data_IF_247939386408
#
_entry.id   IF_247939386408
#
_cell.length_a   1.000
_cell.length_b   1.000
_cell.length_c   1.000
_cell.angle_alpha   90.00
_cell.angle_beta   90.00
_cell.angle_gamma   90.00
#
_symmetry.space_group_name_H-M   'P 1'
#
loop_
_entity.id
_entity.type
_entity.pdbx_description
1 polymer ?
#
# COMPACT_ATOMS: atom_id res chain seq x y z
N UNK A 1 28.62 -13.22 -2.73
CA UNK A 1 27.26 -13.23 -1.96
C UNK A 1 26.24 -12.45 -2.76
N UNK A 2 25.68 -13.23 -3.84
CA UNK A 2 24.16 -12.59 -4.28
C UNK A 2 23.27 -12.98 -2.61
N UNK A 3 23.08 -11.23 -2.77
CA UNK A 3 21.82 -11.13 -1.33
C UNK A 3 20.55 -11.39 -2.79
N UNK A 4 20.20 -12.98 -2.26
CA UNK A 4 18.91 -13.11 -2.88
C UNK A 4 17.48 -12.61 -2.19
N UNK A 5 17.51 -10.97 -2.84
CA UNK A 5 16.59 -9.91 -1.99
C UNK A 5 15.17 -10.98 -3.04
N UNK A 6 14.03 -11.30 -1.84
CA UNK A 6 12.80 -11.85 -2.56
C UNK A 6 11.81 -11.05 -2.32
N UNK A 7 11.63 -10.27 -3.99
CA UNK A 7 10.62 -9.17 -3.88
C UNK A 7 9.07 -10.08 -4.33
N UNK A 8 8.03 -9.71 -3.29
CA UNK A 8 6.83 -10.30 -3.39
C UNK A 8 6.17 -8.84 -3.53
N UNK A 9 5.06 -9.06 -4.97
CA UNK A 9 4.04 -8.43 -5.38
C UNK A 9 2.92 -8.74 -4.67
N UNK A 10 2.06 -7.84 -3.67
CA UNK A 10 0.84 -7.89 -3.66
C UNK A 10 -0.49 -7.40 -4.79
N UNK A 11 -1.45 -8.57 -4.69
CA UNK A 11 -2.47 -8.51 -5.29
C UNK A 11 -3.74 -8.17 -5.21
N UNK A 12 -4.52 -7.78 -5.45
CA UNK A 12 -6.10 -7.52 -4.08
C UNK A 12 -7.21 -8.84 -4.11
N UNK A 13 -6.51 -9.85 -4.45
CA UNK A 13 -7.02 -11.12 -4.14
C UNK A 13 -6.09 -12.06 -3.07
N UNK A 14 -4.95 -11.59 -2.81
CA UNK A 14 -3.87 -12.68 -2.17
C UNK A 14 -4.04 -11.89 -0.46
N UNK A 15 -4.05 -13.11 -0.03
CA UNK A 15 -4.38 -12.78 2.19
C UNK A 15 -3.08 -12.15 2.27
N UNK A 16 -3.44 -10.71 2.74
CA UNK A 16 -2.72 -10.30 3.70
C UNK A 16 -1.64 -10.75 4.39
N UNK A 17 -2.34 -11.61 5.19
CA UNK A 17 -1.07 -11.78 6.18
C UNK A 17 -0.14 -13.52 6.28
N UNK A 18 -0.67 -13.79 5.20
CA UNK A 18 0.05 -15.24 4.29
C UNK A 18 1.38 -14.11 3.64
N UNK A 19 0.99 -13.19 2.83
CA UNK A 19 2.41 -12.33 2.57
C UNK A 19 3.39 -11.69 3.28
N UNK A 20 2.99 -10.82 4.20
CA UNK A 20 3.68 -10.28 5.45
C UNK A 20 4.56 -11.36 6.22
N UNK A 21 4.07 -12.97 6.44
CA UNK A 21 4.61 -14.10 6.93
C UNK A 21 5.52 -14.46 6.25
N UNK A 22 5.07 -14.62 5.12
CA UNK A 22 6.37 -14.54 3.67
C UNK A 22 7.49 -13.89 3.87
N UNK A 23 6.71 -12.98 3.66
CA UNK A 23 8.03 -11.62 3.80
C UNK A 23 8.94 -11.56 5.13
N UNK A 24 8.63 -11.98 6.28
CA UNK A 24 8.99 -11.94 7.45
C UNK A 24 10.41 -13.43 7.42
N UNK A 25 9.93 -14.74 6.84
CA UNK A 25 10.43 -15.47 6.58
C UNK A 25 11.83 -15.48 5.95
N UNK A 26 11.80 -14.83 4.51
CA UNK A 26 12.61 -14.31 3.78
C UNK A 26 13.45 -13.28 3.83
N UNK A 27 13.42 -12.76 5.40
CA UNK A 27 14.37 -11.59 4.87
C UNK A 27 15.95 -11.30 4.89
N UNK A 28 16.05 -10.74 4.03
CA UNK A 28 16.18 -9.53 3.67
C UNK A 28 14.79 -9.72 2.62
N UNK A 29 13.66 -9.17 2.47
CA UNK A 29 12.57 -8.83 1.28
C UNK A 29 12.04 -7.45 1.25
N UNK A 30 11.31 -7.42 0.20
CA UNK A 30 10.63 -6.27 -0.47
C UNK A 30 9.33 -6.62 -0.60
N UNK A 31 8.17 -5.77 -0.22
CA UNK A 31 6.82 -6.32 -0.58
C UNK A 31 6.60 -4.91 -1.61
N UNK A 32 6.13 -4.97 -2.58
CA UNK A 32 5.30 -4.25 -3.53
C UNK A 32 3.44 -3.94 -3.39
N UNK A 33 3.25 -3.22 -2.71
CA UNK A 33 1.76 -2.64 -3.01
C UNK A 33 1.48 -1.99 -4.11
N UNK A 34 1.24 -2.44 -5.29
CA UNK A 34 0.01 -1.72 -6.27
C UNK A 34 -0.76 -1.39 -6.35
N UNK A 35 -1.89 -0.90 -6.89
CA UNK A 35 -2.79 0.28 -6.42
C UNK A 35 -3.73 0.38 -4.88
N UNK A 36 -2.90 1.03 -4.54
CA UNK A 36 -2.91 0.90 -2.78
C UNK A 36 -4.39 1.92 -2.67
N UNK A 37 -4.76 2.95 -3.81
CA UNK A 37 -5.49 3.26 -3.61
C UNK A 37 -7.51 3.08 -3.93
N UNK A 38 -7.23 1.79 -4.34
CA UNK A 38 -8.46 0.98 -4.15
C UNK A 38 -8.49 0.36 -3.32
N UNK A 39 -7.75 0.14 -2.30
CA UNK A 39 -8.58 0.12 -0.80
C UNK A 39 -7.88 1.03 0.09
N UNK A 40 -7.87 2.10 0.21
CA UNK A 40 -7.87 3.48 0.98
C UNK A 40 -8.38 4.84 0.12
N UNK A 41 -9.80 3.88 -0.11
CA UNK A 41 -10.93 5.04 -0.38
C UNK A 41 -11.00 5.85 1.08
N UNK A 42 -11.39 7.10 0.59
CA UNK A 42 -11.54 7.75 2.20
C UNK A 42 -12.37 7.55 3.45
N UNK A 43 -11.60 7.86 4.49
CA UNK A 43 -12.48 7.92 5.27
C UNK A 43 -13.15 9.09 5.79
N UNK A 44 -14.33 8.75 5.88
CA UNK A 44 -15.43 9.83 5.76
C UNK A 44 -15.73 11.29 4.95
N UNK A 45 -16.66 11.35 3.91
CA UNK A 45 -17.20 12.48 3.86
C UNK A 45 -18.64 11.97 2.54
N UNK A 46 -18.80 10.95 2.06
CA UNK A 46 -20.13 11.11 1.34
C UNK A 46 -20.86 10.32 1.94
N UNK A 47 -22.56 10.88 1.69
CA UNK A 47 -23.43 10.37 2.20
C UNK A 47 -23.53 9.27 1.31
N UNK A 48 -23.47 7.51 2.02
CA UNK A 48 -23.21 7.05 0.94
C UNK A 48 -21.93 5.91 0.84
N UNK A 49 -22.01 5.56 2.18
CA UNK A 49 -21.20 4.36 2.87
C UNK A 49 -19.62 4.20 2.56
N UNK A 50 -18.70 4.18 2.93
CA UNK A 50 -17.34 3.50 2.52
C UNK A 50 -17.81 2.05 2.60
N UNK A 51 -17.18 1.05 1.59
CA UNK A 51 -17.38 0.06 1.12
C UNK A 51 -16.65 -0.94 2.31
N UNK A 52 -17.63 -1.37 3.10
CA UNK A 52 -17.27 -2.29 4.22
C UNK A 52 -16.01 -3.02 3.66
N UNK A 53 -15.87 -4.02 2.44
CA UNK A 53 -14.84 -4.74 2.57
C UNK A 53 -13.47 -4.31 2.09
N UNK A 54 -13.34 -2.84 1.91
CA UNK A 54 -12.23 -1.82 1.70
C UNK A 54 -12.15 -1.44 3.47
N UNK A 55 -13.04 -1.23 4.45
CA UNK A 55 -12.58 -0.80 5.76
C UNK A 55 -11.67 -2.19 6.07
N UNK A 56 -12.38 -3.52 5.59
CA UNK A 56 -11.56 -4.58 6.68
C UNK A 56 -10.20 -4.93 5.65
N UNK A 57 -10.10 -4.52 4.66
CA UNK A 57 -8.77 -5.15 4.13
C UNK A 57 -7.94 -3.77 4.80
N UNK A 58 -8.37 -2.28 4.92
CA UNK A 58 -7.50 -1.77 5.51
C UNK A 58 -6.54 -2.23 6.88
N UNK A 59 -8.31 -2.20 7.72
CA UNK A 59 -7.70 -2.79 9.16
C UNK A 59 -6.84 -4.30 9.21
N UNK A 60 -6.88 -4.87 8.67
CA UNK A 60 -5.49 -5.96 7.93
C UNK A 60 -4.44 -5.73 8.10
N UNK A 61 -4.48 -4.68 6.28
CA UNK A 61 -2.93 -4.51 6.41
C UNK A 61 -2.40 -3.62 7.49
N UNK A 62 -3.21 -2.53 8.13
CA UNK A 62 -2.38 -2.06 9.03
C UNK A 62 -2.04 -3.07 10.13
N UNK A 63 -2.84 -3.83 10.95
CA UNK A 63 -2.29 -4.90 11.47
C UNK A 63 -1.26 -5.76 11.37
N UNK A 64 -1.12 -5.81 9.89
CA UNK A 64 0.22 -6.76 9.42
C UNK A 64 1.35 -5.75 9.92
N UNK A 65 1.14 -4.21 9.09
CA UNK A 65 2.52 -3.29 9.47
C UNK A 65 3.16 -3.22 10.63
N UNK A 66 2.17 -3.19 11.76
CA UNK A 66 2.01 -3.22 13.11
C UNK A 66 3.12 -4.48 13.79
N UNK A 67 2.65 -5.45 13.21
CA UNK A 67 3.48 -6.71 13.46
C UNK A 67 4.93 -7.03 12.70
N UNK A 68 5.22 -5.82 11.78
CA UNK A 68 6.33 -5.89 11.49
C UNK A 68 7.07 -4.97 11.82
N UNK A 69 6.45 -3.93 11.72
CA UNK A 69 7.15 -2.48 13.24
C UNK A 69 8.13 -3.51 14.69
N UNK A 70 7.09 -4.14 15.03
CA UNK A 70 7.41 -4.53 16.51
C UNK A 70 8.78 -5.79 16.10
N UNK A 71 8.98 -6.06 14.48
CA UNK A 71 10.20 -7.41 14.46
C UNK A 71 11.79 -6.85 13.90
N UNK A 72 12.66 -7.21 14.19
CA UNK A 72 14.19 -6.72 13.68
C UNK A 72 14.15 -7.50 12.37
N UNK A 73 12.92 -7.49 11.93
CA UNK A 73 13.03 -8.42 10.19
C UNK A 73 13.30 -7.06 8.73
N UNK A 74 14.43 -7.10 8.43
CA UNK A 74 14.25 -6.15 7.45
C UNK A 74 13.84 -6.15 6.22
N UNK A 75 12.43 -5.81 6.55
CA UNK A 75 11.25 -5.99 5.31
C UNK A 75 11.11 -4.15 5.05
N UNK A 76 10.95 -4.03 3.57
CA UNK A 76 11.15 -2.95 2.69
C UNK A 76 9.42 -3.08 2.39
N UNK A 77 8.39 -2.17 2.46
CA UNK A 77 7.55 -1.82 1.53
C UNK A 77 7.58 -0.70 1.04
N UNK A 78 6.94 -1.24 -0.39
CA UNK A 78 6.59 0.25 -1.37
C UNK A 78 5.36 0.01 -1.75
N UNK A 79 5.24 1.06 -1.63
CA UNK A 79 3.41 1.48 -2.29
C UNK A 79 2.99 2.53 -3.71
N UNK A 80 2.96 1.75 -4.45
CA UNK A 80 2.13 2.78 -5.49
C UNK A 80 0.82 3.25 -5.47
N UNK A 81 0.15 4.16 -5.81
CA UNK A 81 -0.75 5.25 -5.95
C UNK A 81 -1.04 5.58 -7.88
N UNK A 82 -1.87 5.58 -8.09
CA UNK A 82 -1.96 6.11 -9.55
C UNK A 82 -2.93 7.39 -9.22
N UNK A 83 -1.71 8.93 -9.26
CA UNK A 83 -2.14 10.33 -9.24
C UNK A 83 -2.19 10.40 -10.24
N UNK A 84 -3.86 10.46 -10.50
CA UNK A 84 -3.83 10.92 -11.93
C UNK A 84 -3.59 12.69 -11.93
N UNK A 85 -2.70 13.15 -12.39
CA UNK A 85 -1.98 14.49 -12.57
C UNK A 85 -3.20 15.23 -13.19
N UNK A 86 -4.39 15.95 -12.68
CA UNK A 86 -5.37 16.92 -12.41
C UNK A 86 -4.40 17.52 -13.45
N UNK A 87 -3.92 18.25 -14.37
CA UNK A 87 -3.63 19.51 -14.85
C UNK A 87 -4.66 20.59 -14.41
N UNK A 88 -4.79 21.26 -13.03
CA UNK A 88 -5.26 22.41 -13.12
C UNK A 88 -5.12 23.53 -13.58
N UNK A 89 -6.08 24.09 -14.35
CA UNK A 89 -5.80 25.01 -15.50
C UNK A 89 -5.26 26.41 -14.88
N UNK A 90 -3.76 26.53 -13.91
CA UNK A 90 -3.36 27.32 -13.94
C UNK A 90 -2.71 28.07 -15.44
N UNK A 91 -3.89 28.76 -15.25
CA UNK A 91 -3.20 29.79 -16.66
C UNK A 91 -2.45 30.73 -15.70
N UNK A 92 -1.19 30.57 -16.34
CA UNK A 92 -0.39 31.73 -16.13
C UNK A 92 -0.63 33.20 -15.82
N UNK A 93 -0.64 34.05 -14.87
CA UNK A 93 -0.83 35.46 -15.45
C UNK A 93 0.30 36.05 -16.23
N UNK A 94 -0.48 36.38 -17.14
CA UNK A 94 0.49 37.21 -18.24
C UNK A 94 1.36 38.35 -17.55
N UNK A 95 2.66 37.85 -17.53
CA UNK A 95 3.76 38.82 -17.71
C UNK A 95 3.84 40.09 -19.04
N UNK A 96 2.82 41.04 -18.90
CA UNK A 96 2.53 42.54 -19.38
C UNK A 96 1.36 43.27 -19.18
#
# INVERSE_FOLDING_TARGET
MELSYQTLKFTHQAREAVLFELARYHAPSTIFLDELESVMSQRGTAPGGEHEGSLRMKTELLVQMDGLAHSEDLVFVLATKRVHFESSGRSCPPCL
#
